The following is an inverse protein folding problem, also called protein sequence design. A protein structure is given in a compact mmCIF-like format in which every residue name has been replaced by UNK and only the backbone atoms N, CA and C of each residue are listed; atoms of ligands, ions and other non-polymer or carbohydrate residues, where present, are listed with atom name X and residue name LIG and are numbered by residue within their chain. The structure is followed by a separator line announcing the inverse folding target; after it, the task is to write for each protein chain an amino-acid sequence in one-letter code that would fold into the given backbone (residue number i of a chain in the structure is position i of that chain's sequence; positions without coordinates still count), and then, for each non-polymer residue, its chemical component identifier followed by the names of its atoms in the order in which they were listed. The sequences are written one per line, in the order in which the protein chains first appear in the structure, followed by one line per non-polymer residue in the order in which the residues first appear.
data_IF_776480684325
#
_entry.id   IF_776480684325
#
_cell.length_a   1.000
_cell.length_b   1.000
_cell.length_c   1.000
_cell.angle_alpha   90.00
_cell.angle_beta   90.00
_cell.angle_gamma   90.00
#
_symmetry.space_group_name_H-M   'P 1'
#
loop_
_entity.id
_entity.type
_entity.pdbx_description
1 polymer ?
#
# COMPACT_ATOMS: atom_id res chain seq x y z
N UNK A 1 18.50 -5.83 4.52
CA UNK A 1 17.54 -4.93 4.18
C UNK A 1 16.57 -5.30 2.70
N UNK A 2 17.27 -5.87 1.76
CA UNK A 2 16.80 -6.44 0.49
C UNK A 2 15.78 -7.43 0.61
N UNK A 3 15.66 -8.50 1.64
CA UNK A 3 14.82 -9.21 2.09
C UNK A 3 13.20 -8.50 2.56
N UNK A 4 13.37 -7.45 3.45
CA UNK A 4 12.16 -6.56 3.74
C UNK A 4 11.75 -5.77 2.56
N UNK A 5 12.36 -5.73 1.65
CA UNK A 5 12.11 -4.89 0.30
C UNK A 5 10.85 -6.02 -0.08
N UNK A 6 12.05 -7.30 -0.67
CA UNK A 6 10.79 -7.69 -1.05
C UNK A 6 9.55 -8.22 -0.42
N UNK A 7 9.67 -8.35 0.42
CA UNK A 7 8.50 -8.43 1.34
C UNK A 7 7.29 -7.42 1.73
N UNK A 8 7.59 -6.29 0.95
CA UNK A 8 7.31 -5.03 0.70
C UNK A 8 6.23 -5.05 -0.80
N UNK A 9 7.11 -5.95 -1.51
CA UNK A 9 6.56 -5.79 -2.66
C UNK A 9 5.54 -7.22 -2.88
N UNK A 10 5.98 -7.63 -2.11
CA UNK A 10 4.81 -9.13 -2.21
C UNK A 10 3.39 -8.66 -1.13
N UNK A 11 3.90 -8.28 -0.20
CA UNK A 11 2.59 -7.39 0.83
C UNK A 11 2.04 -6.20 -0.33
N UNK A 12 2.44 -5.45 -1.47
CA UNK A 12 2.13 -5.05 -2.14
C UNK A 12 1.21 -4.91 -2.71
N UNK A 13 1.48 -6.07 -3.44
CA UNK A 13 1.10 -7.10 -4.55
C UNK A 13 -0.53 -7.90 -4.08
N UNK A 14 -0.23 -8.35 -2.73
CA UNK A 14 -1.01 -8.90 -2.57
C UNK A 14 -2.57 -7.68 -1.84
N UNK A 15 -1.97 -6.84 -1.21
CA UNK A 15 -2.62 -5.61 -1.29
C UNK A 15 -3.28 -5.44 -2.41
N UNK A 16 -2.78 -4.92 -3.85
CA UNK A 16 -3.38 -5.15 -4.73
C UNK A 16 -3.97 -5.86 -5.40
N UNK A 17 -4.41 -6.87 -5.45
CA UNK A 17 -5.26 -8.22 -5.84
C UNK A 17 -6.13 -7.89 -4.78
N UNK A 18 -6.26 -7.68 -3.28
CA UNK A 18 -7.35 -7.60 -2.72
C UNK A 18 -8.18 -6.14 -3.38
N UNK A 19 -7.54 -5.20 -3.18
CA UNK A 19 -8.24 -4.09 -3.52
C UNK A 19 -8.74 -3.97 -5.13
N UNK A 20 -8.22 -4.83 -6.05
CA UNK A 20 -9.19 -5.22 -7.63
C UNK A 20 -9.99 -6.34 -7.28
N UNK A 21 -9.97 -7.32 -6.97
CA UNK A 21 -10.79 -8.23 -6.63
C UNK A 21 -12.29 -7.82 -5.39
N UNK A 22 -11.91 -7.10 -4.71
CA UNK A 22 -12.89 -5.90 -4.01
C UNK A 22 -13.70 -5.27 -5.08
N UNK A 23 -13.07 -4.37 -5.27
CA UNK A 23 -14.14 -3.97 -6.90
C UNK A 23 -14.45 -4.74 -7.53
N UNK A 24 -14.00 -5.84 -7.79
CA UNK A 24 -14.74 -6.36 -9.54
C UNK A 24 -16.00 -7.18 -8.66
N UNK A 25 -15.94 -7.68 -6.94
CA UNK A 25 -16.71 -7.92 -6.17
C UNK A 25 -17.97 -7.55 -5.92
N UNK A 26 -17.84 -5.75 -5.89
CA UNK A 26 -18.76 -4.93 -6.09
C UNK A 26 -18.83 -4.25 -6.99
N UNK A 27 -18.58 -4.74 -8.14
CA UNK A 27 -19.26 -4.17 -9.40
C UNK A 27 -20.66 -5.10 -9.75
N UNK A 28 -19.98 -6.57 -9.48
CA UNK A 28 -20.46 -8.02 -9.97
C UNK A 28 -22.01 -7.93 -8.95
N UNK A 29 -21.81 -7.48 -7.59
CA UNK A 29 -23.37 -7.30 -7.00
C UNK A 29 -24.12 -6.29 -7.23
N UNK A 30 -23.49 -5.19 -7.85
CA UNK A 30 -24.05 -3.79 -8.14
C UNK A 30 -25.28 -4.46 -9.25
N UNK A 31 -24.30 -4.89 -10.46
CA UNK A 31 -25.37 -5.32 -11.89
C UNK A 31 -26.45 -6.41 -11.30
N UNK A 32 -26.06 -7.88 -10.05
CA UNK A 32 -27.27 -8.66 -9.79
C UNK A 32 -28.28 -7.53 -8.73
N UNK A 33 -28.05 -6.73 -8.08
CA UNK A 33 -28.87 -5.84 -7.57
C UNK A 33 -30.06 -5.18 -9.06
N UNK A 34 -29.38 -4.44 -9.93
CA UNK A 34 -29.91 -4.06 -11.13
C UNK A 34 -31.17 -4.94 -11.65
N UNK A 35 -30.49 -6.25 -11.66
CA UNK A 35 -31.34 -7.23 -12.31
C UNK A 35 -32.73 -7.51 -11.75
N UNK A 36 -32.27 -7.51 -10.14
CA UNK A 36 -33.38 -7.61 -9.39
C UNK A 36 -34.17 -6.63 -9.28
N UNK A 37 -34.06 -5.69 -9.57
CA UNK A 37 -34.75 -4.42 -9.41
C UNK A 37 -34.96 -3.48 -8.54
N UNK A 38 -33.69 -3.91 -8.05
CA UNK A 38 -33.76 -3.16 -6.52
C UNK A 38 -32.84 -2.12 -6.48
N UNK A 39 -32.72 -1.12 -5.83
CA UNK A 39 -31.71 0.34 -5.98
C UNK A 39 -30.68 -0.57 -4.83
N UNK A 40 -29.16 -0.54 -5.91
CA UNK A 40 -28.60 -0.65 -4.70
C UNK A 40 -27.67 0.15 -3.84
N UNK A 41 -28.34 1.33 -3.82
CA UNK A 41 -28.36 2.18 -2.36
C UNK A 41 -29.02 2.12 -1.46
N UNK A 42 -29.96 1.22 -1.12
CA UNK A 42 -30.69 0.87 -0.29
C UNK A 42 -30.23 -0.60 0.56
N UNK A 43 -29.82 -1.18 0.04
CA UNK A 43 -29.41 -2.62 0.15
C UNK A 43 -28.06 -2.11 1.08
N UNK A 44 -28.03 -2.25 3.00
CA UNK A 44 -27.56 -1.88 4.52
C UNK A 44 -25.61 -3.17 3.42
N UNK A 45 -25.79 -4.34 3.03
CA UNK A 45 -24.50 -5.02 2.59
C UNK A 45 -23.12 -3.94 1.94
N UNK A 46 -23.43 -2.79 1.33
CA UNK A 46 -22.43 -1.58 0.95
C UNK A 46 -21.94 -1.15 2.15
N UNK A 47 -22.63 -0.52 3.09
CA UNK A 47 -21.92 0.05 4.26
C UNK A 47 -21.25 -0.60 5.43
N UNK A 48 -21.57 -2.17 5.31
CA UNK A 48 -20.39 -3.05 5.67
C UNK A 48 -19.12 -3.45 5.18
N UNK A 49 -19.42 -3.31 3.78
CA UNK A 49 -18.30 -3.66 2.90
C UNK A 49 -17.23 -2.81 2.94
N UNK A 50 -17.62 -1.19 2.84
CA UNK A 50 -16.88 -0.32 2.71
C UNK A 50 -16.11 -0.12 4.10
N UNK A 51 -16.60 -0.56 4.89
CA UNK A 51 -16.27 -0.28 6.32
C UNK A 51 -15.41 -1.51 6.52
N UNK A 52 -15.39 -2.90 6.50
CA UNK A 52 -14.67 -4.14 6.04
C UNK A 52 -13.39 -3.54 5.48
N UNK A 53 -13.42 -3.21 4.39
CA UNK A 53 -12.48 -2.78 3.04
C UNK A 53 -11.24 -1.42 3.65
N UNK A 54 -11.99 -0.73 4.32
CA UNK A 54 -10.81 0.73 5.43
C UNK A 54 -10.35 0.03 6.34
N UNK A 55 -11.69 -0.80 7.22
CA UNK A 55 -10.72 -1.35 8.25
C UNK A 55 -9.63 -2.40 7.81
N UNK A 56 -9.45 -3.50 7.05
CA UNK A 56 -8.63 -3.79 6.05
C UNK A 56 -7.44 -3.05 5.49
N UNK A 57 -8.00 -1.99 4.77
CA UNK A 57 -6.64 -0.74 4.58
C UNK A 57 -6.14 -0.22 5.36
N UNK A 58 -6.42 -0.05 6.83
CA UNK A 58 -5.21 -0.09 7.63
C UNK A 58 -4.90 -0.56 8.34
N UNK A 59 -4.59 -1.89 8.43
CA UNK A 59 -3.91 -3.12 8.44
C UNK A 59 -2.88 -2.41 7.24
N UNK A 60 -2.69 -2.77 6.21
CA UNK A 60 -1.99 -2.31 5.34
C UNK A 60 -0.97 -1.21 5.09
N UNK A 61 -1.84 -0.04 5.55
CA UNK A 61 -0.87 0.97 5.96
C UNK A 61 0.06 1.21 6.76
N UNK A 62 -0.60 0.54 8.01
CA UNK A 62 0.50 0.14 8.67
C UNK A 62 1.73 -0.11 8.68
N UNK A 63 1.75 -1.25 7.91
CA UNK A 63 2.57 -2.15 7.61
C UNK A 63 3.90 -1.28 6.67
N UNK A 64 2.69 -0.60 5.55
CA UNK A 64 4.32 0.56 4.91
C UNK A 64 4.19 1.46 5.29
N UNK A 65 3.64 2.00 6.77
CA UNK A 65 4.42 2.82 7.58
C UNK A 65 5.69 2.84 8.46
N UNK A 66 5.40 1.61 8.96
CA UNK A 66 7.05 0.79 9.56
C UNK A 66 7.87 0.68 8.63
N UNK A 67 7.40 0.08 7.21
CA UNK A 67 8.46 -0.30 6.52
C UNK A 67 9.21 1.08 5.87
N UNK A 68 8.47 2.48 6.10
CA UNK A 68 9.15 3.93 5.53
C UNK A 68 9.66 4.34 6.56
N UNK A 69 9.17 3.81 8.09
CA UNK A 69 10.22 4.36 9.63
C UNK A 69 11.49 3.71 9.21
N UNK A 70 11.30 2.33 9.31
CA UNK A 70 12.47 1.37 8.88
C UNK A 70 13.85 2.23 7.91
N UNK A 71 12.86 2.22 6.81
CA UNK A 71 13.92 2.56 4.92
C UNK A 71 14.66 4.33 5.89
N UNK A 72 13.92 4.76 6.56
CA UNK A 72 14.67 6.23 6.80
C UNK A 72 16.17 5.66 8.11
N UNK A 73 15.54 5.16 9.10
CA UNK A 73 16.64 4.57 10.24
C UNK A 73 17.88 4.11 9.67
N UNK A 74 17.11 3.09 8.46
CA UNK A 74 18.65 1.90 7.71
C UNK A 74 18.73 2.21 6.90
N UNK A 75 18.65 3.28 5.48
CA UNK A 75 18.97 3.51 4.42
C UNK A 75 20.00 4.82 4.58
N UNK A 76 21.15 5.04 4.28
CA UNK A 76 21.46 6.13 4.00
C UNK A 76 21.81 6.49 2.70
N UNK A 77 21.07 7.82 2.34
CA UNK A 77 21.01 8.57 0.90
C UNK A 77 20.10 9.60 0.86
N UNK A 78 20.15 10.38 0.53
CA UNK A 78 19.55 11.88 -0.13
C UNK A 78 17.93 11.45 -0.63
N UNK A 79 18.36 10.29 -1.85
CA UNK A 79 16.99 9.89 -2.17
C UNK A 79 16.43 8.73 -1.59
N UNK A 80 16.82 8.19 -1.23
CA UNK A 80 15.96 7.15 0.43
C UNK A 80 15.21 8.23 1.00
N UNK A 81 15.61 8.97 1.89
CA UNK A 81 15.50 9.59 2.29
C UNK A 81 14.52 10.66 2.12
N UNK A 82 14.15 11.42 0.89
CA UNK A 82 13.17 11.86 0.32
C UNK A 82 11.95 11.10 -0.17
N UNK A 83 12.35 10.19 -0.52
CA UNK A 83 11.23 9.32 -0.73
C UNK A 83 10.24 8.43 0.14
N UNK A 84 11.52 8.19 1.08
CA UNK A 84 10.69 7.49 2.71
C UNK A 84 10.03 8.62 3.21
N UNK A 85 10.25 9.95 3.26
CA UNK A 85 9.65 11.53 3.64
C UNK A 85 8.01 11.67 2.92
N UNK A 86 8.29 12.00 1.60
CA UNK A 86 6.85 11.76 0.76
C UNK A 86 5.90 10.16 1.06
N UNK A 87 6.65 9.77 0.78
CA UNK A 87 6.05 7.82 1.30
C UNK A 87 5.23 8.08 2.55
N UNK A 88 5.77 8.47 3.64
CA UNK A 88 5.12 8.74 4.90
C UNK A 88 4.50 9.19 4.83
N UNK A 89 4.26 10.61 4.21
CA UNK A 89 3.16 11.34 4.08
C UNK A 89 1.76 11.38 3.16
N UNK A 90 2.35 10.86 2.66
CA UNK A 90 1.43 10.40 1.54
C UNK A 90 0.59 9.15 2.13
N UNK A 91 0.85 7.95 2.84
CA UNK A 91 0.74 6.90 3.78
C UNK A 91 -0.25 7.57 4.79
N UNK A 92 0.35 8.19 5.80
CA UNK A 92 -0.89 9.42 6.35
C UNK A 92 -2.03 10.26 5.87
N UNK A 93 -1.39 10.36 4.72
CA UNK A 93 -2.96 11.59 3.88
C UNK A 93 -3.86 9.79 3.67
N UNK A 94 -3.67 8.75 3.27
CA UNK A 94 -3.98 7.57 3.22
C UNK A 94 -5.40 7.49 4.50
N UNK A 95 -4.42 6.94 5.19
CA UNK A 95 -4.70 6.73 6.47
C UNK A 95 -6.26 7.95 7.13
N UNK A 96 -6.15 9.07 6.87
CA UNK A 96 -6.93 10.01 7.02
C UNK A 96 -8.61 9.73 6.12
N UNK A 97 -8.15 9.65 4.98
CA UNK A 97 -8.98 9.42 4.09
C UNK A 97 -9.70 7.86 4.41
N UNK A 98 -9.09 6.63 4.89
CA UNK A 98 -9.81 5.57 5.25
C UNK A 98 -10.69 5.85 6.73
N UNK A 99 -10.09 6.37 7.33
CA UNK A 99 -10.64 7.29 8.57
C UNK A 99 -12.16 7.33 8.10
N UNK A 100 -11.86 8.91 7.57
CA UNK A 100 -12.96 9.41 7.40
C UNK A 100 -14.06 8.53 6.41
N UNK A 101 -13.51 7.73 5.53
CA UNK A 101 -14.50 6.91 4.84
C UNK A 101 -15.30 5.70 6.07
N UNK A 102 -14.62 4.98 7.38
CA UNK A 102 -15.17 3.91 8.01
C UNK A 102 -16.31 5.01 8.98
N UNK A 103 -15.75 6.36 9.10
CA UNK A 103 -17.01 6.90 9.89
C UNK A 103 -17.98 7.83 8.81
N UNK A 104 -17.72 7.91 7.59
CA UNK A 104 -18.83 8.32 6.78
C UNK A 104 -19.70 7.29 5.29
N UNK A 105 -19.21 5.74 6.25
CA UNK A 105 -19.70 5.01 4.79
C UNK A 105 -21.02 5.00 4.07
N UNK A 106 -21.76 5.72 5.09
CA UNK A 106 -23.43 5.81 4.31
C UNK A 106 -23.20 6.70 3.11
N UNK A 107 -22.14 7.65 2.85
CA UNK A 107 -22.36 8.68 1.59
C UNK A 107 -21.21 8.07 0.77
N UNK A 108 -20.21 6.95 0.91
CA UNK A 108 -19.12 7.02 -0.25
C UNK A 108 -18.93 5.35 -0.69
N UNK A 109 -19.26 5.44 -2.02
CA UNK A 109 -19.71 3.69 -2.23
C UNK A 109 -18.05 3.22 -2.30
N UNK A 110 -18.02 2.26 -2.55
CA UNK A 110 -15.99 1.20 -2.40
C UNK A 110 -16.15 1.57 -3.92
N UNK A 111 -16.72 2.08 -5.10
CA UNK A 111 -16.11 1.88 -6.38
C UNK A 111 -15.40 3.00 -6.34
N UNK A 112 -16.45 4.09 -6.14
CA UNK A 112 -15.56 5.28 -6.02
C UNK A 112 -13.73 5.50 -5.08
N UNK A 113 -13.72 4.58 -3.83
CA UNK A 113 -12.91 4.37 -3.50
C UNK A 113 -11.76 3.60 -3.69
N UNK A 114 -12.03 2.31 -3.77
CA UNK A 114 -11.16 1.03 -4.50
C UNK A 114 -10.41 1.63 -5.36
N UNK A 115 -10.18 2.46 -5.86
CA UNK A 115 -8.94 3.06 -7.49
C UNK A 115 -8.76 3.97 -6.67
N UNK A 116 -8.70 4.64 -5.53
CA UNK A 116 -7.85 4.89 -4.48
C UNK A 116 -6.82 4.57 -3.82
N UNK A 117 -7.45 3.18 -3.59
CA UNK A 117 -6.61 2.07 -2.96
C UNK A 117 -5.68 1.34 -3.65
N UNK A 118 -6.57 0.74 -4.92
CA UNK A 118 -5.74 0.45 -5.81
C UNK A 118 -4.04 1.38 -6.08
N UNK A 119 -3.89 2.96 -6.31
CA UNK A 119 -3.32 3.37 -6.66
C UNK A 119 -2.31 3.68 -5.26
N UNK A 120 -3.03 3.73 -4.13
CA UNK A 120 -2.14 3.79 -2.98
C UNK A 120 -1.38 2.54 -2.81
N UNK A 121 -1.87 1.29 -3.21
CA UNK A 121 -1.13 0.26 -3.56
C UNK A 121 0.39 -0.09 -4.60
N UNK A 122 -0.19 0.85 -5.93
CA UNK A 122 0.90 1.17 -6.81
C UNK A 122 1.94 1.67 -6.17
N UNK A 123 2.00 3.17 -5.55
CA UNK A 123 2.50 4.01 -4.74
C UNK A 123 3.38 3.23 -3.84
N UNK A 124 3.18 2.66 -2.82
CA UNK A 124 3.81 2.04 -2.13
C UNK A 124 4.56 0.69 -2.20
N UNK A 125 4.26 -0.25 -3.54
CA UNK A 125 4.60 -1.02 -4.57
C UNK A 125 6.41 -0.55 -4.94
N UNK A 126 5.87 0.94 -6.05
CA UNK A 126 6.90 1.26 -6.84
C UNK A 126 8.17 1.89 -5.77
N UNK A 127 7.98 2.56 -4.19
CA UNK A 127 8.77 2.58 -3.32
C UNK A 127 9.34 1.61 -2.38
N UNK A 128 8.72 0.69 -2.95
CA UNK A 128 9.47 -0.86 -1.89
C UNK A 128 10.34 -1.49 -3.34
N UNK A 129 10.28 -1.52 -4.55
CA UNK A 129 10.64 -1.77 -5.75
C UNK A 129 12.33 -1.00 -5.87
N UNK A 130 12.08 0.68 -5.88
CA UNK A 130 13.07 1.54 -5.76
C UNK A 130 14.02 1.24 -5.16
N UNK A 131 13.71 1.16 -3.29
CA UNK A 131 14.69 0.73 -2.39
C UNK A 131 15.20 -0.44 -2.78
N UNK A 132 13.98 -1.50 -3.50
CA UNK A 132 14.92 -2.83 -3.43
C UNK A 132 16.34 -2.43 -4.43
N UNK A 133 15.85 -1.87 -5.62
CA UNK A 133 17.05 -1.69 -6.67
C UNK A 133 18.27 -0.56 -6.27
N UNK A 134 18.19 0.62 -5.21
CA UNK A 134 19.49 1.09 -4.62
C UNK A 134 20.06 0.41 -3.69
N UNK A 135 19.41 -0.51 -3.11
CA UNK A 135 20.32 -1.34 -1.88
C UNK A 135 20.95 -2.52 -2.37
N UNK A 136 22.25 -1.74 -2.25
CA UNK A 136 23.50 -2.84 -3.24
C UNK A 136 23.42 -3.95 -1.90
N UNK A 137 23.73 -5.28 -3.37
CA UNK A 137 23.74 -6.90 -3.43
C UNK A 137 24.93 -6.89 -2.31
N UNK A 138 24.84 -7.15 -1.25
CA UNK A 138 26.22 -7.38 0.07
C UNK A 138 26.89 -8.10 -1.38
N UNK A 139 28.59 -7.26 -2.06
CA UNK A 139 29.49 -8.08 -2.72
C UNK A 139 29.76 -9.06 -1.60
N UNK A 140 29.80 -10.41 -1.70
CA UNK A 140 30.49 -10.91 -1.33
C UNK A 140 32.14 -10.89 -0.80
N UNK A 141 32.56 -10.25 0.78
CA UNK A 141 33.99 -9.37 0.89
C UNK A 141 34.45 -11.02 0.08
N UNK A 142 35.55 -10.25 -0.78
CA UNK A 142 36.52 -11.02 -1.10
C UNK A 142 37.68 -11.09 0.25
N UNK A 143 38.12 -12.42 0.31
CA UNK A 143 38.98 -12.56 1.85
C UNK A 143 39.87 -11.80 1.15
N UNK A 144 40.10 -11.65 0.25
CA UNK A 144 42.03 -10.97 0.28
C UNK A 144 42.02 -9.76 -0.24
N UNK A 145 41.42 -8.38 -0.04
CA UNK A 145 41.56 -7.19 0.29
C UNK A 145 42.62 -6.88 1.33
N UNK A 146 43.81 -7.05 1.71
CA UNK A 146 45.06 -6.53 2.34
C UNK A 146 45.21 -5.16 1.77
N UNK A 147 45.40 -4.26 2.37
CA UNK A 147 45.87 -2.83 2.38
C UNK A 147 46.17 -2.50 0.74
N UNK A 148 46.22 -1.36 0.19
CA UNK A 148 47.49 -0.43 -0.23
C UNK A 148 46.38 1.04 -0.26
N UNK A 149 46.74 1.82 0.67
CA UNK A 149 46.81 3.55 0.60
C UNK A 149 47.27 3.95 -0.10
N UNK A 150 47.28 5.04 -0.95
CA UNK A 150 47.65 6.00 -1.56
C UNK A 150 46.93 7.51 -1.66
N UNK A 151 47.35 8.04 -0.94
CA UNK A 151 47.45 9.59 -1.08
C UNK A 151 46.05 10.01 -1.52
#
# INVERSE_FOLDING_TARGET
MRKVFLIGIIVGLLYMVLCVGMCYYTHKMRDLYHELGKDYFDVKPHVHLTRMAGAANIFFIAYFFIQYLLSLIRVRGRLPLTLGIFGMLFTVGVCIGDLCMVEKAQHSTFDEVGLYFAFSGFVQMGYCLALFMLVPKKVKAHPFDFDTTII
#
